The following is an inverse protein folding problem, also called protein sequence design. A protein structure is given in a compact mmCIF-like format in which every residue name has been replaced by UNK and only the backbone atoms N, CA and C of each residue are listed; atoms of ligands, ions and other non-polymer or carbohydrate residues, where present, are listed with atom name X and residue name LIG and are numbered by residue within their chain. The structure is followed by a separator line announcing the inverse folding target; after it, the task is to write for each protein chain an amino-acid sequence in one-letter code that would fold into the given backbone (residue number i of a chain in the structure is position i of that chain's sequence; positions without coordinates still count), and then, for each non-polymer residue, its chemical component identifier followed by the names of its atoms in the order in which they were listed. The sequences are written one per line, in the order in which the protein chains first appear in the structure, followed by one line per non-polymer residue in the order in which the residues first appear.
data_IF_983663418364
#
_entry.id   IF_983663418364
#
_cell.length_a   1.000
_cell.length_b   1.000
_cell.length_c   1.000
_cell.angle_alpha   90.00
_cell.angle_beta   90.00
_cell.angle_gamma   90.00
#
_symmetry.space_group_name_H-M   'P 1'
#
loop_
_entity.id
_entity.type
_entity.pdbx_description
1 polymer ?
#
# COMPACT_ATOMS: atom_id res chain seq x y z
N UNK A 1 -10.87 -17.64 -5.93
CA UNK A 1 -11.89 -17.40 -4.83
C UNK A 1 -11.98 -18.27 -4.10
N UNK A 2 -12.21 -17.98 -3.36
CA UNK A 2 -12.47 -19.05 -1.51
C UNK A 2 -12.98 -20.17 -1.81
N UNK A 3 -14.30 -20.11 -2.61
CA UNK A 3 -14.87 -20.78 -2.47
C UNK A 3 -14.89 -21.95 -4.01
N UNK A 4 -14.48 -21.57 -4.60
CA UNK A 4 -13.35 -22.23 -5.60
C UNK A 4 -12.72 -23.26 -5.23
N UNK A 5 -12.03 -23.25 -4.00
CA UNK A 5 -10.63 -23.95 -3.49
C UNK A 5 -10.53 -25.40 -3.44
N UNK A 6 -10.08 -26.28 -3.83
CA UNK A 6 -10.24 -27.35 -3.55
C UNK A 6 -10.01 -27.63 -1.57
N UNK A 7 -9.31 -27.08 -1.28
CA UNK A 7 -8.96 -27.28 0.43
C UNK A 7 -10.23 -26.65 1.20
N UNK A 8 -10.50 -27.67 1.74
CA UNK A 8 -11.87 -26.95 3.19
C UNK A 8 -11.08 -25.85 3.89
N UNK A 9 -11.89 -24.55 3.80
CA UNK A 9 -11.46 -23.54 3.95
C UNK A 9 -12.79 -22.42 5.02
N UNK A 10 -12.78 -22.82 5.81
CA UNK A 10 -13.72 -21.79 7.38
C UNK A 10 -13.48 -20.43 7.23
N UNK A 11 -14.65 -20.05 7.54
CA UNK A 11 -14.83 -18.26 7.50
C UNK A 11 -15.05 -18.12 8.89
N UNK A 12 -14.11 -17.61 9.22
CA UNK A 12 -14.04 -17.35 10.90
C UNK A 12 -14.84 -15.71 11.14
N UNK A 13 -14.41 -15.16 10.04
CA UNK A 13 -14.90 -13.59 10.27
C UNK A 13 -14.80 -12.97 9.07
N UNK A 14 -16.33 -12.66 8.90
CA UNK A 14 -16.81 -11.60 7.89
C UNK A 14 -17.13 -10.13 8.66
N UNK A 15 -16.20 -9.37 8.06
CA UNK A 15 -16.76 -7.50 8.19
C UNK A 15 -16.60 -6.91 7.45
N UNK A 16 -17.31 -6.73 6.33
CA UNK A 16 -17.09 -6.46 4.74
C UNK A 16 -18.65 -5.91 3.98
N UNK A 17 -18.76 -5.04 3.54
CA UNK A 17 -20.03 -4.47 2.64
C UNK A 17 -20.71 -3.68 4.12
N UNK A 18 -22.04 -4.09 3.83
CA UNK A 18 -23.15 -3.57 4.96
C UNK A 18 -22.35 -3.93 6.67
N UNK A 19 -21.89 -4.91 6.99
CA UNK A 19 -21.09 -4.88 7.92
C UNK A 19 -19.82 -4.66 8.17
N UNK A 20 -19.85 -3.68 7.78
CA UNK A 20 -18.45 -2.88 7.79
C UNK A 20 -18.90 -1.24 7.22
N UNK A 21 -20.25 -0.87 7.38
CA UNK A 21 -21.01 0.52 6.93
C UNK A 21 -21.88 0.62 7.91
N UNK A 22 -21.20 2.20 8.22
CA UNK A 22 -22.27 3.49 9.14
C UNK A 22 -22.65 4.63 8.09
N UNK A 23 -24.01 4.93 8.09
CA UNK A 23 -24.29 6.01 7.40
C UNK A 23 -24.94 7.10 8.43
N UNK A 24 -24.00 7.73 7.24
CA UNK A 24 -23.60 9.59 8.32
C UNK A 24 -23.88 10.82 7.48
N UNK A 25 -24.45 11.27 7.83
CA UNK A 25 -25.09 12.44 6.78
C UNK A 25 -25.13 12.12 5.53
N UNK A 26 -25.92 10.94 4.88
CA UNK A 26 -26.88 10.28 3.90
C UNK A 26 -25.29 9.54 3.41
N UNK A 27 -23.97 9.72 3.74
CA UNK A 27 -22.61 9.23 3.64
C UNK A 27 -22.47 7.50 3.96
N UNK A 28 -21.96 7.01 3.20
CA UNK A 28 -21.56 5.74 3.75
C UNK A 28 -20.01 5.45 4.07
N UNK A 29 -19.74 5.31 5.11
CA UNK A 29 -18.41 5.38 5.89
C UNK A 29 -18.41 4.21 6.34
N UNK A 30 -17.51 3.39 5.74
CA UNK A 30 -16.24 2.42 6.19
C UNK A 30 -16.29 2.70 8.07
N UNK A 31 -16.62 1.59 8.94
CA UNK A 31 -16.71 1.41 10.13
C UNK A 31 -15.20 1.66 10.38
N UNK A 32 -14.39 0.43 10.01
CA UNK A 32 -12.91 -0.37 10.23
C UNK A 32 -12.26 -0.09 9.16
N UNK A 33 -11.53 0.82 8.88
CA UNK A 33 -10.09 1.37 7.82
C UNK A 33 -9.22 -0.10 7.79
N UNK A 34 -8.76 0.21 8.83
CA UNK A 34 -7.66 -1.23 9.21
C UNK A 34 -7.50 -2.12 10.07
N UNK A 35 -6.78 -3.33 9.76
CA UNK A 35 -7.01 -4.60 10.85
C UNK A 35 -5.14 -4.78 11.32
N UNK A 36 -5.03 -5.16 12.53
CA UNK A 36 -3.88 -6.05 12.45
C UNK A 36 -3.76 -7.12 13.19
N UNK A 37 -2.96 -7.90 13.18
CA UNK A 37 -2.81 -9.47 13.43
C UNK A 37 -2.00 -9.51 14.24
N UNK A 38 -2.35 -10.14 15.39
CA UNK A 38 -1.01 -10.79 16.32
C UNK A 38 -0.76 -12.31 16.38
N UNK A 39 0.57 -12.11 14.98
CA UNK A 39 0.69 -13.10 14.91
C UNK A 39 0.89 -14.57 15.65
N UNK A 40 1.35 -14.31 16.83
CA UNK A 40 1.43 -14.80 18.08
C UNK A 40 0.24 -15.88 19.03
N UNK A 41 -0.84 -15.11 19.07
CA UNK A 41 -2.18 -15.32 19.81
C UNK A 41 -3.13 -15.73 18.35
N UNK A 42 -3.07 -15.12 16.75
CA UNK A 42 -4.25 -15.04 16.00
C UNK A 42 -5.15 -14.25 16.60
N UNK A 43 -4.97 -13.37 17.34
CA UNK A 43 -5.94 -12.02 17.31
C UNK A 43 -6.04 -10.71 15.90
N UNK A 44 -7.44 -11.12 16.02
CA UNK A 44 -7.85 -9.50 15.01
C UNK A 44 -7.84 -8.57 15.51
N UNK A 45 -7.94 -6.96 15.21
CA UNK A 45 -8.50 -6.49 16.17
C UNK A 45 -8.13 -5.14 14.99
N UNK A 46 -9.17 -4.18 15.55
CA UNK A 46 -9.26 -2.62 14.64
C UNK A 46 -7.59 -2.21 14.96
N UNK A 47 -7.23 -1.34 13.75
CA UNK A 47 -5.97 -0.77 13.59
C UNK A 47 -5.45 0.40 12.98
N UNK A 48 -4.66 1.67 13.22
CA UNK A 48 -4.34 2.58 12.40
C UNK A 48 -2.73 2.22 12.35
N UNK A 49 -2.10 2.85 11.09
CA UNK A 49 -0.43 2.40 10.98
C UNK A 49 -0.23 3.52 10.39
N UNK A 50 0.37 4.68 11.30
CA UNK A 50 0.87 6.22 11.31
C UNK A 50 2.02 5.91 10.12
N UNK A 51 3.44 4.73 10.61
CA UNK A 51 4.05 4.11 9.83
C UNK A 51 4.24 3.15 9.13
N UNK A 52 3.86 3.16 7.57
CA UNK A 52 3.87 2.10 6.84
C UNK A 52 5.10 2.18 5.99
N UNK A 53 6.44 2.47 6.26
CA UNK A 53 7.50 2.33 5.63
C UNK A 53 7.66 0.67 5.86
N UNK A 54 9.07 0.64 5.38
CA UNK A 54 9.86 1.22 4.03
C UNK A 54 9.22 1.61 2.68
N UNK A 55 10.13 2.61 2.27
CA UNK A 55 9.60 2.66 0.67
C UNK A 55 7.84 3.06 0.14
N UNK A 56 7.26 3.71 0.98
CA UNK A 56 5.87 3.76 0.61
C UNK A 56 5.80 4.09 -0.44
N UNK A 57 6.30 5.54 -1.39
CA UNK A 57 5.81 6.05 -2.36
C UNK A 57 5.93 5.18 -3.46
N UNK A 58 7.68 3.93 -3.48
CA UNK A 58 7.97 3.42 -4.59
C UNK A 58 7.21 2.18 -4.67
N UNK A 59 6.79 1.91 -3.45
CA UNK A 59 5.67 0.43 -3.27
C UNK A 59 4.23 1.51 -4.26
N UNK A 60 4.04 2.31 -3.66
CA UNK A 60 2.25 3.01 -4.38
C UNK A 60 2.76 3.10 -5.78
N UNK A 61 3.09 3.55 -5.88
CA UNK A 61 4.23 4.08 -7.56
C UNK A 61 3.79 2.72 -8.74
N UNK A 62 4.38 1.79 -8.04
CA UNK A 62 4.12 0.71 -8.97
C UNK A 62 2.79 0.25 -9.09
N UNK A 63 1.34 0.38 -7.98
CA UNK A 63 0.01 0.33 -7.93
C UNK A 63 -0.32 1.43 -9.04
N UNK A 64 0.24 2.67 -8.70
CA UNK A 64 -0.42 3.70 -9.64
C UNK A 64 -0.51 3.28 -11.22
N UNK A 65 0.62 2.76 -11.67
CA UNK A 65 0.86 3.01 -12.94
C UNK A 65 0.53 1.78 -13.30
N UNK A 66 -1.23 1.17 -12.55
CA UNK A 66 -1.14 0.20 -13.15
C UNK A 66 -0.47 -1.74 -12.94
N UNK A 67 -0.19 -1.88 -12.02
CA UNK A 67 0.41 -3.03 -12.10
C UNK A 67 -0.43 -3.86 -10.59
N UNK A 68 -1.28 -4.26 -11.47
CA UNK A 68 -2.07 -5.59 -10.74
C UNK A 68 -1.69 -6.67 -10.28
N UNK A 69 -0.74 -7.05 -10.43
CA UNK A 69 -0.36 -8.56 -9.64
C UNK A 69 0.41 -8.06 -7.98
N UNK A 70 -0.65 -9.20 -7.81
CA UNK A 70 -0.29 -9.27 -5.98
C UNK A 70 1.44 -9.93 -5.74
N UNK A 71 2.12 -9.14 -5.29
CA UNK A 71 3.54 -9.59 -4.72
C UNK A 71 3.63 -10.29 -3.30
N UNK A 72 4.11 -11.81 -3.06
CA UNK A 72 5.01 -11.73 -2.10
C UNK A 72 6.35 -11.19 -1.27
N UNK A 73 6.16 -10.45 -0.83
CA UNK A 73 7.13 -8.86 -0.18
C UNK A 73 8.27 -9.55 1.05
N UNK A 74 7.54 -10.43 1.64
CA UNK A 74 8.33 -11.11 3.08
C UNK A 74 8.92 -12.37 2.59
N UNK A 75 10.06 -12.29 2.64
CA UNK A 75 10.94 -13.78 3.20
C UNK A 75 10.88 -14.28 4.83
N UNK A 76 9.88 -14.62 5.38
CA UNK A 76 9.66 -15.43 6.73
C UNK A 76 10.76 -16.54 7.13
N UNK A 77 11.59 -17.27 6.36
CA UNK A 77 12.34 -17.67 6.78
C UNK A 77 13.74 -17.06 6.88
N UNK A 78 14.06 -15.79 6.53
CA UNK A 78 15.39 -15.11 6.90
C UNK A 78 14.85 -13.56 7.17
N UNK A 79 13.34 -13.70 7.80
CA UNK A 79 12.66 -12.17 8.67
C UNK A 79 13.00 -10.78 7.37
N UNK A 80 13.04 -11.05 5.96
CA UNK A 80 13.44 -10.36 5.70
C UNK A 80 12.74 -9.35 4.00
N UNK A 81 12.36 -8.66 4.48
CA UNK A 81 11.45 -7.54 3.44
C UNK A 81 12.09 -7.76 2.04
N UNK A 82 11.63 -7.74 1.15
CA UNK A 82 12.36 -7.57 -0.27
C UNK A 82 11.24 -7.11 -1.29
N UNK A 83 11.72 -5.37 -1.44
CA UNK A 83 10.63 -4.49 -2.29
C UNK A 83 11.36 -4.72 -4.00
N UNK A 84 10.77 -5.04 -4.92
CA UNK A 84 11.68 -5.09 -6.01
C UNK A 84 12.45 -6.14 -6.84
N UNK A 85 13.54 -6.08 -7.82
CA UNK A 85 12.93 -4.67 -8.68
C UNK A 85 12.06 -4.69 -8.95
N UNK A 86 11.11 -3.89 -10.18
CA UNK A 86 10.02 -3.85 -11.07
C UNK A 86 10.41 -2.84 -11.79
N UNK A 87 9.87 -2.77 -13.30
CA UNK A 87 9.36 -1.37 -13.37
C UNK A 87 8.16 -0.99 -13.58
N UNK A 88 7.61 0.08 -14.46
CA UNK A 88 6.88 0.62 -14.83
C UNK A 88 6.84 1.59 -15.92
N UNK A 89 5.61 1.87 -16.85
CA UNK A 89 5.21 2.48 -17.75
C UNK A 89 5.47 4.34 -17.16
N UNK A 90 6.20 4.86 -17.66
CA UNK A 90 6.12 6.30 -17.34
C UNK A 90 4.72 7.19 -17.17
N UNK A 91 4.33 7.75 -15.87
CA UNK A 91 3.04 8.20 -16.26
C UNK A 91 2.98 9.65 -16.78
N UNK A 92 2.23 10.07 -17.97
CA UNK A 92 2.46 10.85 -19.08
C UNK A 92 1.15 12.20 -18.18
N UNK A 93 2.12 13.15 -17.93
CA UNK A 93 1.55 14.49 -17.18
C UNK A 93 0.89 14.35 -16.34
N UNK A 94 1.79 14.05 -15.49
CA UNK A 94 2.41 13.66 -13.95
C UNK A 94 2.04 15.09 -13.19
N UNK A 95 3.01 16.18 -14.07
CA UNK A 95 3.07 17.40 -13.80
C UNK A 95 1.74 18.30 -13.56
N UNK A 96 1.12 17.60 -14.66
CA UNK A 96 -0.72 18.33 -14.60
C UNK A 96 -0.91 17.83 -13.49
N UNK A 97 -1.02 16.24 -12.95
CA UNK A 97 -1.94 16.16 -11.99
C UNK A 97 -0.94 16.56 -10.63
N UNK A 98 0.07 16.87 -10.32
CA UNK A 98 0.65 17.42 -9.35
C UNK A 98 0.12 19.43 -9.74
N UNK A 99 -0.18 19.77 -10.40
CA UNK A 99 -0.67 20.93 -10.31
C UNK A 99 -1.80 21.23 -10.31
N UNK A 100 -2.56 20.41 -9.71
CA UNK A 100 -4.24 19.95 -9.44
C UNK A 100 -4.44 20.31 -7.82
N UNK A 101 -5.72 20.88 -7.25
CA UNK A 101 -5.78 20.54 -6.07
C UNK A 101 -6.06 19.19 -5.16
N UNK A 102 -6.09 19.58 -3.93
CA UNK A 102 -5.72 18.62 -2.75
C UNK A 102 -7.60 17.63 -3.64
N UNK A 103 -8.73 18.47 -3.33
CA UNK A 103 -9.82 18.20 -3.70
C UNK A 103 -10.07 17.52 -5.24
N UNK A 104 -9.19 18.03 -6.11
CA UNK A 104 -9.46 17.56 -6.95
C UNK A 104 -8.67 16.39 -7.27
N UNK A 105 -7.53 16.10 -6.62
CA UNK A 105 -7.08 14.72 -6.58
C UNK A 105 -8.02 14.04 -6.04
N UNK A 106 -7.92 14.21 -4.57
CA UNK A 106 -9.49 13.33 -3.83
C UNK A 106 -10.04 12.72 -5.17
N UNK A 107 -11.20 14.01 -5.62
CA UNK A 107 -12.39 13.34 -6.41
C UNK A 107 -11.63 12.33 -7.68
N UNK A 108 -10.91 12.36 -8.31
CA UNK A 108 -10.76 12.05 -9.64
C UNK A 108 -9.66 10.66 -9.40
N UNK A 109 -8.79 10.45 -7.96
CA UNK A 109 -8.17 9.69 -7.79
C UNK A 109 -8.44 8.59 -6.97
N UNK A 110 -9.15 8.56 -6.06
CA UNK A 110 -9.72 8.17 -5.12
C UNK A 110 -10.98 7.28 -5.33
N UNK A 111 -11.68 6.27 -5.32
CA UNK A 111 -12.44 5.49 -5.29
C UNK A 111 -13.62 5.81 -4.56
N UNK A 112 -13.59 6.29 -3.50
CA UNK A 112 -15.00 6.89 -2.28
C UNK A 112 -14.00 8.01 -1.83
N UNK A 113 -14.07 9.15 -3.03
CA UNK A 113 -13.72 10.61 -2.51
C UNK A 113 -14.08 10.68 -1.23
N UNK A 114 -16.38 10.62 -0.45
CA UNK A 114 -16.49 11.19 0.74
C UNK A 114 -15.77 10.82 1.71
N UNK A 115 -15.34 9.86 1.72
CA UNK A 115 -14.81 8.77 3.17
C UNK A 115 -13.21 8.38 2.90
N UNK A 116 -12.51 9.10 2.36
CA UNK A 116 -11.18 9.08 2.44
C UNK A 116 -10.81 9.75 3.58
N UNK A 117 -9.31 8.89 4.21
CA UNK A 117 -8.16 9.45 5.11
C UNK A 117 -7.81 10.82 4.75
N UNK A 118 -7.80 11.65 5.89
CA UNK A 118 -7.46 12.94 5.61
C UNK A 118 -5.96 12.92 5.41
N UNK A 119 -5.42 11.95 5.03
CA UNK A 119 -3.99 12.44 4.36
C UNK A 119 -3.88 11.75 3.46
N UNK A 120 -5.04 11.31 2.46
CA UNK A 120 -5.29 10.70 1.36
C UNK A 120 -4.44 11.35 -0.08
N UNK A 121 -4.82 12.88 0.02
CA UNK A 121 -4.65 13.55 -1.19
C UNK A 121 -2.86 13.98 -1.15
N UNK A 122 -1.93 13.82 0.42
CA UNK A 122 -0.71 14.00 0.66
C UNK A 122 0.26 13.35 0.20
N UNK A 123 -0.45 11.44 0.43
CA UNK A 123 0.29 10.39 0.16
C UNK A 123 0.33 10.10 -1.71
N UNK A 124 -1.19 10.49 -2.46
CA UNK A 124 -0.92 10.75 -3.71
C UNK A 124 -0.36 11.55 -4.26
N UNK A 125 0.22 12.52 -3.82
CA UNK A 125 0.80 13.40 -3.96
C UNK A 125 2.30 13.27 -3.92
N UNK A 126 2.77 12.50 -3.06
CA UNK A 126 4.25 11.68 -2.64
C UNK A 126 4.23 11.05 -3.95
N UNK A 127 3.19 10.08 -3.81
CA UNK A 127 3.96 9.00 -4.74
C UNK A 127 3.76 9.70 -5.82
N UNK A 128 3.34 10.86 -6.70
CA UNK A 128 2.97 11.21 -7.79
C UNK A 128 4.58 11.91 -8.22
N UNK A 129 5.07 12.78 -7.01
CA UNK A 129 6.50 13.40 -6.97
C UNK A 129 7.69 12.37 -7.70
N UNK A 130 7.24 11.20 -6.30
CA UNK A 130 8.19 9.82 -6.57
C UNK A 130 8.31 9.40 -8.09
N UNK A 131 7.07 9.32 -8.94
CA UNK A 131 6.74 8.54 -10.18
C UNK A 131 7.31 9.52 -11.08
N UNK A 132 7.16 10.94 -10.98
CA UNK A 132 7.98 12.05 -11.88
C UNK A 132 9.61 12.01 -11.80
N UNK A 133 9.94 12.00 -10.45
CA UNK A 133 11.44 11.68 -10.39
C UNK A 133 11.89 10.30 -10.61
N UNK A 134 11.34 9.08 -10.79
CA UNK A 134 11.76 7.86 -11.14
C UNK A 134 10.71 7.35 -12.15
N UNK A 135 10.70 7.63 -13.65
CA UNK A 135 10.28 7.28 -14.27
C UNK A 135 10.61 5.89 -15.20
N UNK A 136 11.72 5.72 -15.03
CA UNK A 136 12.50 4.05 -15.08
C UNK A 136 12.93 3.58 -13.87
N UNK A 137 12.33 3.17 -13.46
CA UNK A 137 12.57 2.63 -11.42
C UNK A 137 13.75 1.73 -11.72
N UNK A 138 13.74 0.87 -13.03
CA UNK A 138 14.84 -0.24 -13.15
C UNK A 138 15.85 0.60 -13.85
N UNK A 139 16.35 1.39 -13.60
CA UNK A 139 17.34 2.89 -13.86
C UNK A 139 17.81 3.31 -12.99
N UNK A 140 16.41 3.64 -12.06
CA UNK A 140 16.79 5.54 -11.00
C UNK A 140 17.28 4.82 -9.97
N UNK A 141 15.87 3.50 -9.85
CA UNK A 141 15.87 3.37 -8.18
C UNK A 141 16.90 1.87 -8.33
N UNK A 142 16.54 0.83 -8.81
CA UNK A 142 17.09 -0.70 -9.16
C UNK A 142 18.22 -0.67 -9.54
N UNK A 143 19.50 0.11 -9.59
CA UNK A 143 20.77 0.05 -10.14
C UNK A 143 20.65 -1.28 -10.19
N UNK A 144 21.59 -1.89 -11.25
CA UNK A 144 22.17 -3.58 -11.30
C UNK A 144 20.97 -4.57 -11.20
N UNK A 145 19.89 -4.09 -11.37
CA UNK A 145 18.70 -4.93 -11.34
C UNK A 145 18.52 -5.38 -9.53
N UNK A 146 19.16 -4.72 -8.39
CA UNK A 146 19.78 -4.89 -7.27
C UNK A 146 17.79 -4.60 -6.67
N UNK A 147 16.95 -5.44 -5.84
CA UNK A 147 16.02 -5.10 -4.92
C UNK A 147 16.57 -4.50 -4.04
N UNK A 148 15.63 -3.87 -2.99
CA UNK A 148 15.73 -3.34 -1.62
C UNK A 148 15.54 -4.44 -0.84
N UNK A 149 16.77 -4.74 -0.21
CA UNK A 149 16.02 -5.72 1.16
C UNK A 149 16.13 -4.63 2.73
N UNK A 150 15.11 -5.17 3.62
CA UNK A 150 15.28 -4.34 5.14
C UNK A 150 14.94 -5.57 5.84
N UNK A 151 15.77 -5.15 7.20
CA UNK A 151 15.22 -6.48 7.83
C UNK A 151 14.70 -5.67 9.67
N UNK A 152 14.01 -6.17 10.31
CA UNK A 152 13.79 -5.28 11.49
C UNK A 152 15.50 -5.56 12.53
N UNK A 153 15.56 -3.96 13.13
CA UNK A 153 16.49 -3.59 13.62
C UNK A 153 16.07 -4.51 15.04
N UNK A 154 16.66 -5.07 15.86
CA UNK A 154 16.58 -5.96 16.96
C UNK A 154 16.49 -5.13 18.52
N UNK A 155 17.26 -3.47 18.11
CA UNK A 155 16.98 -2.62 19.47
C UNK A 155 15.76 -1.84 18.88
N UNK A 156 15.75 -1.71 17.90
CA UNK A 156 14.63 -0.18 17.61
C UNK A 156 13.31 -1.00 16.90
N UNK A 157 13.14 -2.33 16.67
CA UNK A 157 12.05 -2.56 15.90
C UNK A 157 11.89 -2.23 14.54
N UNK A 158 12.52 -1.19 14.19
CA UNK A 158 12.56 -0.25 13.18
C UNK A 158 12.54 -1.28 11.87
N UNK A 159 12.87 -0.58 10.68
CA UNK A 159 12.92 -1.45 9.48
C UNK A 159 14.11 -1.11 9.27
N UNK A 160 15.45 -1.57 8.69
CA UNK A 160 17.12 -1.11 8.64
C UNK A 160 17.14 -1.95 6.90
N UNK A 161 17.95 -0.78 6.37
CA UNK A 161 18.37 -1.83 4.87
C UNK A 161 19.46 -2.45 5.14
N UNK A 162 19.55 -3.82 4.36
CA UNK A 162 20.61 -4.46 4.23
C UNK A 162 21.25 -4.66 2.79
N UNK A 163 22.38 -4.19 2.65
CA UNK A 163 22.99 -4.53 1.68
C UNK A 163 23.77 -6.04 1.35
N UNK A 164 23.19 -6.42 0.12
CA UNK A 164 23.79 -7.58 -0.73
C UNK A 164 24.64 -6.98 -1.76
#
# INVERSE_FOLDING_TARGET
SFHKHPLEIDLTQSCVGELNTIVRDDINWPIIYGVGVNIKTGEIFPATFPDKGPDLPLRLARHFTGSHQVLDIYDAAVGMLRIGPFNYDPLRGVDLWLAQSDEFILKHLSTSPDVEPPHFAMQVRATLRYIQDNQFPAVTVFRNNNPHYFRRDETTGCWAPVRY
#
